data_IF_703160404996
#
_entry.id   IF_703160404996
#
_cell.length_a   1.000
_cell.length_b   1.000
_cell.length_c   1.000
_cell.angle_alpha   90.00
_cell.angle_beta   90.00
_cell.angle_gamma   90.00
#
_symmetry.space_group_name_H-M   'P 1'
#
loop_
_entity.id
_entity.type
_entity.pdbx_description
1 polymer ?
#
# COMPACT_ATOMS: atom_id res chain seq x y z
N UNK A 1 -10.89 -38.85 -3.76
CA UNK A 1 -10.39 -38.77 -4.62
C UNK A 1 -11.24 -37.39 -5.32
N UNK A 2 -10.52 -36.27 -4.93
CA UNK A 2 -11.71 -35.17 -5.43
C UNK A 2 -11.35 -34.68 -6.62
N UNK A 3 -12.66 -34.78 -7.39
CA UNK A 3 -13.09 -34.32 -8.94
C UNK A 3 -12.52 -32.89 -8.94
N UNK A 4 -11.75 -32.34 -10.09
CA UNK A 4 -11.69 -31.14 -9.67
C UNK A 4 -12.39 -29.97 -10.13
N UNK A 5 -13.36 -29.43 -9.24
CA UNK A 5 -14.19 -28.12 -9.29
C UNK A 5 -14.08 -27.73 -10.68
N UNK A 6 -14.65 -27.89 -12.00
CA UNK A 6 -14.73 -27.42 -13.00
C UNK A 6 -15.70 -26.18 -12.84
N UNK A 7 -14.54 -24.68 -12.76
CA UNK A 7 -15.21 -23.38 -13.07
C UNK A 7 -15.95 -23.46 -14.13
N UNK A 8 -17.07 -22.92 -14.42
CA UNK A 8 -17.81 -22.53 -15.42
C UNK A 8 -17.41 -21.21 -16.17
N UNK A 9 -16.63 -21.52 -16.80
CA UNK A 9 -16.22 -20.09 -18.08
C UNK A 9 -17.35 -20.02 -18.68
N UNK A 10 -18.17 -18.10 -18.15
CA UNK A 10 -19.26 -17.84 -19.02
C UNK A 10 -18.29 -17.50 -20.81
N UNK A 11 -19.43 -17.69 -21.15
CA UNK A 11 -19.33 -17.68 -22.77
C UNK A 11 -19.21 -16.35 -23.44
N UNK A 12 -18.71 -15.43 -22.69
CA UNK A 12 -18.40 -14.22 -23.33
C UNK A 12 -16.79 -14.67 -23.53
N UNK A 13 -16.16 -14.81 -24.59
CA UNK A 13 -15.05 -14.60 -24.82
C UNK A 13 -14.15 -13.10 -24.65
N UNK A 14 -14.70 -12.20 -24.14
CA UNK A 14 -14.22 -11.17 -24.20
C UNK A 14 -14.64 -10.63 -22.51
N UNK A 15 -13.31 -9.82 -22.36
CA UNK A 15 -13.65 -9.48 -20.68
C UNK A 15 -15.23 -8.47 -20.53
N UNK A 16 -15.97 -9.48 -19.77
CA UNK A 16 -17.55 -8.52 -19.57
C UNK A 16 -17.42 -7.04 -18.90
N UNK A 17 -16.37 -6.27 -19.34
CA UNK A 17 -16.61 -4.78 -18.23
C UNK A 17 -18.31 -4.44 -17.71
N UNK A 18 -18.15 -3.67 -16.68
CA UNK A 18 -19.47 -3.80 -15.97
C UNK A 18 -20.60 -2.78 -16.49
N UNK A 19 -19.88 -2.35 -17.46
CA UNK A 19 -20.73 -1.17 -18.21
C UNK A 19 -21.85 -1.69 -19.20
N UNK A 20 -21.33 -2.91 -19.78
CA UNK A 20 -22.48 -4.01 -20.90
C UNK A 20 -23.53 -4.62 -20.24
N UNK A 21 -23.93 -4.57 -19.34
CA UNK A 21 -24.77 -5.65 -18.59
C UNK A 21 -25.89 -4.79 -18.14
N UNK A 22 -26.35 -3.49 -18.46
CA UNK A 22 -26.79 -1.82 -17.49
C UNK A 22 -28.13 -2.06 -18.68
N UNK A 23 -28.47 -2.69 -19.85
CA UNK A 23 -29.33 -2.61 -20.77
C UNK A 23 -30.35 -3.05 -20.94
N UNK A 24 -31.06 -3.42 -19.36
CA UNK A 24 -32.17 -4.53 -19.31
C UNK A 24 -32.31 -5.69 -19.92
N UNK A 25 -31.50 -6.79 -19.78
CA UNK A 25 -31.55 -7.67 -20.86
C UNK A 25 -31.45 -8.81 -20.51
N UNK A 26 -31.39 -10.07 -20.99
CA UNK A 26 -31.05 -11.24 -20.52
C UNK A 26 -29.44 -11.64 -19.96
N UNK A 27 -28.88 -10.33 -19.61
CA UNK A 27 -27.68 -10.70 -19.28
C UNK A 27 -27.78 -9.81 -17.64
N UNK A 28 -28.36 -9.04 -17.59
CA UNK A 28 -29.18 -8.66 -16.57
C UNK A 28 -29.38 -9.74 -15.61
N UNK A 29 -30.63 -10.42 -15.98
CA UNK A 29 -31.35 -11.46 -15.52
C UNK A 29 -30.02 -12.49 -14.82
N UNK A 30 -29.33 -12.78 -16.27
CA UNK A 30 -28.55 -14.03 -15.75
C UNK A 30 -27.56 -13.66 -14.74
N UNK A 31 -26.45 -12.72 -14.59
CA UNK A 31 -26.03 -11.78 -13.08
C UNK A 31 -27.07 -11.54 -11.94
N UNK A 32 -27.94 -11.25 -12.09
CA UNK A 32 -28.82 -11.28 -10.77
C UNK A 32 -29.40 -13.21 -10.18
N UNK A 33 -29.34 -13.93 -11.15
CA UNK A 33 -29.46 -15.54 -10.66
C UNK A 33 -28.42 -15.89 -10.03
N UNK A 34 -27.06 -15.51 -10.73
CA UNK A 34 -25.91 -15.60 -10.45
C UNK A 34 -25.86 -15.38 -8.76
N UNK A 35 -25.94 -13.97 -8.16
CA UNK A 35 -25.89 -13.45 -7.33
C UNK A 35 -26.62 -13.92 -6.09
N UNK A 36 -28.07 -14.53 -7.01
CA UNK A 36 -29.05 -15.01 -5.63
C UNK A 36 -28.69 -16.21 -5.32
N UNK A 37 -27.42 -16.84 -6.08
CA UNK A 37 -27.42 -18.68 -5.93
C UNK A 37 -26.03 -18.54 -5.03
N UNK A 38 -25.07 -17.46 -4.89
CA UNK A 38 -23.59 -17.35 -4.09
C UNK A 38 -24.15 -16.87 -3.00
N UNK A 39 -24.77 -15.65 -3.07
CA UNK A 39 -25.33 -14.80 -1.37
C UNK A 39 -26.43 -15.08 -0.99
N UNK A 40 -27.55 -16.16 -1.08
CA UNK A 40 -28.81 -16.68 -0.48
C UNK A 40 -28.20 -16.83 1.31
N UNK A 41 -28.82 -16.24 2.00
CA UNK A 41 -29.09 -16.87 3.10
C UNK A 41 -30.51 -17.43 3.99
N UNK A 42 -30.05 -19.02 4.16
CA UNK A 42 -31.53 -19.69 4.64
C UNK A 42 -32.66 -18.93 5.11
N UNK A 43 -34.06 -18.92 4.39
CA UNK A 43 -35.22 -18.15 4.92
C UNK A 43 -35.41 -17.29 4.30
N UNK A 44 -34.79 -16.66 3.38
CA UNK A 44 -35.14 -15.22 2.30
C UNK A 44 -35.56 -15.24 1.50
N UNK A 45 -36.97 -14.33 0.72
CA UNK A 45 -37.49 -15.01 -0.17
C UNK A 45 -36.89 -14.76 -1.38
N UNK A 46 -37.11 -15.12 -2.08
CA UNK A 46 -36.69 -15.11 -3.56
C UNK A 46 -37.49 -14.11 -4.39
N UNK A 47 -36.19 -12.97 -4.53
CA UNK A 47 -37.02 -11.79 -5.26
C UNK A 47 -37.40 -11.91 -6.95
N UNK A 48 -38.05 -12.04 -7.67
CA UNK A 48 -38.24 -12.12 -9.42
C UNK A 48 -37.60 -10.89 -9.79
N UNK A 49 -36.61 -10.93 -11.04
CA UNK A 49 -35.84 -9.97 -11.43
C UNK A 49 -37.02 -8.93 -11.81
N UNK A 50 -38.43 -9.13 -12.33
CA UNK A 50 -38.98 -8.09 -12.82
C UNK A 50 -39.40 -7.27 -11.95
N UNK A 51 -39.68 -7.71 -10.96
CA UNK A 51 -40.18 -6.98 -9.40
C UNK A 51 -39.47 -6.12 -9.16
N UNK A 52 -37.98 -6.08 -9.40
CA UNK A 52 -36.85 -5.15 -8.71
C UNK A 52 -36.76 -4.26 -9.31
N UNK A 53 -37.90 -3.43 -10.76
CA UNK A 53 -37.64 -1.93 -11.06
C UNK A 53 -38.94 -1.48 -10.30
N UNK A 54 -39.78 -1.90 -9.92
CA UNK A 54 -41.20 -1.12 -9.20
C UNK A 54 -41.40 -0.60 -8.03
N UNK A 55 -40.76 -1.56 -6.99
CA UNK A 55 -40.93 -1.52 -5.55
C UNK A 55 -39.54 -1.33 -4.90
N UNK A 56 -39.19 -0.13 -4.26
CA UNK A 56 -38.17 0.58 -3.63
C UNK A 56 -37.40 0.03 -2.70
N UNK A 57 -38.26 -1.02 -2.15
CA UNK A 57 -37.85 -1.79 -0.85
C UNK A 57 -36.43 -2.42 -0.15
N UNK A 58 -35.34 -2.28 -1.42
CA UNK A 58 -34.19 -2.97 -1.32
C UNK A 58 -33.19 -1.78 -1.32
N UNK A 59 -33.57 -0.23 -2.03
CA UNK A 59 -32.27 0.56 -1.96
C UNK A 59 -32.18 0.75 -0.31
N UNK A 60 -33.12 1.00 0.66
CA UNK A 60 -32.34 1.23 1.85
C UNK A 60 -31.82 0.27 3.12
N UNK A 61 -31.55 -0.75 2.34
CA UNK A 61 -31.34 -2.26 3.06
C UNK A 61 -29.11 -2.33 2.36
N UNK A 62 -29.19 -1.52 1.13
CA UNK A 62 -28.16 -1.54 0.67
C UNK A 62 -27.82 -0.11 0.99
N UNK A 63 -28.58 1.11 0.99
CA UNK A 63 -28.05 2.27 1.39
C UNK A 63 -26.88 2.42 2.86
N UNK A 64 -27.84 1.37 3.57
CA UNK A 64 -26.94 1.47 5.12
C UNK A 64 -25.44 0.39 4.91
N UNK A 65 -25.38 -0.55 4.24
CA UNK A 65 -24.19 -1.32 4.09
C UNK A 65 -23.12 -0.66 3.36
N UNK A 66 -23.33 0.42 2.05
CA UNK A 66 -22.67 1.35 1.64
C UNK A 66 -22.36 2.45 1.52
N UNK A 67 -22.78 3.66 3.12
CA UNK A 67 -23.24 3.95 3.60
C UNK A 67 -21.90 4.89 3.81
N UNK A 68 -20.84 4.55 3.58
CA UNK A 68 -18.93 4.65 3.41
C UNK A 68 -18.79 5.18 2.13
N UNK A 69 -19.79 4.87 0.95
CA UNK A 69 -19.78 5.13 -0.14
C UNK A 69 -20.35 6.50 -0.65
N UNK A 70 -21.65 6.61 -0.44
CA UNK A 70 -22.56 7.21 -0.01
C UNK A 70 -22.30 8.44 0.64
N UNK A 71 -20.88 9.00 0.96
CA UNK A 71 -20.20 10.05 1.73
C UNK A 71 -19.20 10.86 0.65
N UNK A 72 -18.95 10.01 -0.58
CA UNK A 72 -17.77 10.89 -1.59
C UNK A 72 -18.59 11.64 -2.15
N UNK A 73 -18.70 13.28 -2.07
CA UNK A 73 -19.63 13.86 -3.34
C UNK A 73 -19.22 13.98 -4.47
N UNK A 74 -18.32 13.33 -4.74
CA UNK A 74 -17.12 13.37 -5.93
C UNK A 74 -16.76 12.37 -6.39
N UNK A 75 -16.20 12.22 -7.49
CA UNK A 75 -15.66 11.24 -8.42
C UNK A 75 -13.75 11.58 -7.83
N UNK A 76 -13.59 11.31 -6.63
CA UNK A 76 -12.06 11.16 -6.02
C UNK A 76 -11.70 10.28 -5.31
N UNK A 77 -10.68 9.60 -5.29
CA UNK A 77 -9.41 8.68 -5.17
C UNK A 77 -10.21 7.96 -3.64
N UNK A 78 -10.51 7.09 -3.38
CA UNK A 78 -10.90 6.75 -1.91
C UNK A 78 -9.83 6.95 -1.06
N UNK A 79 -10.18 7.84 0.12
CA UNK A 79 -9.19 8.49 1.16
C UNK A 79 -8.59 7.07 1.62
N UNK A 80 -7.03 6.82 1.53
CA UNK A 80 -6.75 5.65 2.13
C UNK A 80 -5.29 6.22 3.31
N UNK A 81 -6.39 6.78 4.17
CA UNK A 81 -5.38 7.81 5.27
C UNK A 81 -5.08 6.52 6.06
N UNK A 82 -3.93 6.42 6.32
CA UNK A 82 -3.28 5.68 7.54
C UNK A 82 -2.91 6.16 8.83
N UNK A 83 -4.41 6.51 9.28
CA UNK A 83 -4.61 7.39 10.76
C UNK A 83 -5.65 6.32 11.36
N UNK A 84 -5.49 4.67 11.32
CA UNK A 84 -6.25 4.07 12.44
C UNK A 84 -5.70 3.85 13.13
N UNK A 85 -4.81 4.35 13.87
CA UNK A 85 -4.37 4.10 15.33
C UNK A 85 -4.81 5.41 16.32
N UNK A 86 -4.70 5.80 17.34
CA UNK A 86 -4.12 6.96 18.69
C UNK A 86 -3.12 7.76 18.27
N UNK A 87 -2.66 8.06 17.12
CA UNK A 87 -1.87 8.79 16.29
C UNK A 87 -1.67 10.17 17.01
N UNK A 88 -2.74 11.07 17.98
CA UNK A 88 -2.26 12.05 18.10
C UNK A 88 -1.30 11.83 19.20
N UNK A 89 -1.35 10.70 20.43
CA UNK A 89 -0.22 10.55 21.27
C UNK A 89 1.00 10.33 20.73
N UNK A 90 1.20 10.45 19.29
CA UNK A 90 2.58 10.08 18.73
C UNK A 90 3.32 10.82 17.94
N UNK A 91 2.29 12.39 18.01
CA UNK A 91 2.71 13.81 17.23
C UNK A 91 4.08 13.73 17.39
N UNK A 92 5.08 13.36 16.23
CA UNK A 92 6.52 13.95 16.61
C UNK A 92 6.66 15.27 15.77
N UNK A 93 6.77 16.70 16.77
CA UNK A 93 7.27 18.04 16.37
C UNK A 93 8.76 18.08 16.06
N UNK A 94 8.82 19.12 15.08
CA UNK A 94 10.24 19.53 14.89
C UNK A 94 11.18 20.64 15.26
N UNK A 95 10.12 21.28 16.50
CA UNK A 95 10.67 22.80 17.14
C UNK A 95 12.40 22.81 17.64
N UNK A 96 12.85 21.45 17.99
CA UNK A 96 13.93 21.20 18.56
C UNK A 96 14.96 21.14 17.23
N UNK A 97 14.87 21.39 16.08
CA UNK A 97 15.42 20.83 14.73
C UNK A 97 16.74 22.22 14.89
N UNK A 98 16.48 23.45 14.97
CA UNK A 98 17.90 24.39 14.99
C UNK A 98 18.90 23.86 16.41
N UNK A 99 17.98 24.10 17.30
CA UNK A 99 18.90 23.15 18.77
C UNK A 99 19.75 22.19 18.48
N UNK A 100 19.36 20.93 17.67
CA UNK A 100 19.87 19.85 17.54
C UNK A 100 20.66 20.31 16.77
N UNK A 101 20.67 20.80 15.72
CA UNK A 101 22.28 21.63 14.45
C UNK A 101 22.90 22.34 15.36
N UNK A 102 23.03 23.66 15.84
CA UNK A 102 23.62 23.51 17.13
C UNK A 102 24.26 23.04 17.76
N UNK A 103 24.00 21.92 18.50
CA UNK A 103 24.52 20.72 19.58
C UNK A 103 25.32 19.98 18.75
N UNK A 104 24.88 19.71 17.34
CA UNK A 104 25.86 18.37 16.60
C UNK A 104 27.60 19.45 16.13
N UNK A 105 26.91 20.90 15.88
CA UNK A 105 28.43 22.13 15.56
C UNK A 105 28.85 22.23 16.69
N UNK A 106 28.60 22.60 18.06
CA UNK A 106 29.26 22.54 19.32
C UNK A 106 30.54 20.82 19.61
N UNK A 107 29.67 19.94 19.32
CA UNK A 107 30.09 18.58 19.78
C UNK A 107 30.98 18.18 18.54
N UNK A 108 31.06 18.35 17.48
CA UNK A 108 31.83 18.40 16.21
C UNK A 108 33.22 19.31 16.49
N UNK A 109 32.90 20.91 17.01
CA UNK A 109 34.19 21.18 17.48
C UNK A 109 34.61 20.82 18.61
N UNK A 110 34.56 20.95 19.52
CA UNK A 110 34.83 19.70 21.05
C UNK A 110 35.48 18.97 20.53
N UNK A 111 34.93 17.53 19.81
CA UNK A 111 35.84 16.37 19.27
C UNK A 111 37.07 16.83 18.37
N UNK A 112 36.98 18.07 17.54
CA UNK A 112 38.58 18.83 16.49
C UNK A 112 39.71 18.94 17.60
N UNK A 113 39.06 19.55 18.46
CA UNK A 113 39.56 20.29 19.50
C UNK A 113 41.12 18.88 20.39
N UNK A 114 39.70 18.50 20.75
CA UNK A 114 40.50 16.91 21.54
C UNK A 114 41.64 15.41 20.68
N UNK A 115 40.71 16.05 19.39
CA UNK A 115 41.64 15.04 18.38
C UNK A 115 42.87 15.63 17.80
N UNK A 116 43.33 16.90 17.46
CA UNK A 116 43.98 17.97 16.96
C UNK A 116 45.51 17.20 17.73
N UNK A 117 46.56 16.50 16.89
CA UNK A 117 46.62 17.05 15.63
C UNK A 117 46.01 16.50 14.07
N UNK A 118 45.42 15.47 14.98
CA UNK A 118 44.81 14.53 14.04
C UNK A 118 43.38 15.01 12.78
N UNK A 119 43.60 14.03 11.84
CA UNK A 119 42.21 15.15 11.19
C UNK A 119 40.99 14.14 12.12
N UNK A 120 39.85 15.14 12.13
CA UNK A 120 38.85 14.99 12.87
C UNK A 120 37.65 13.92 12.14
N UNK A 121 37.82 13.95 10.57
CA UNK A 121 37.10 13.19 9.68
C UNK A 121 37.08 11.66 10.01
N UNK A 122 37.56 11.26 10.60
CA UNK A 122 37.85 9.67 11.16
C UNK A 122 39.13 8.94 10.34
N UNK A 123 38.99 7.57 11.09
CA UNK A 123 39.63 6.79 10.17
C UNK A 123 39.87 6.95 8.16
N UNK A 124 41.08 6.53 7.89
CA UNK A 124 40.24 6.09 6.73
C UNK A 124 39.59 4.68 6.02
N UNK A 125 38.80 4.62 5.00
CA UNK A 125 37.41 3.87 4.74
C UNK A 125 37.85 3.39 3.35
N UNK A 126 37.85 2.41 3.00
CA UNK A 126 37.72 1.56 0.97
C UNK A 126 36.62 2.02 0.66
N UNK A 127 36.78 2.12 -0.77
CA UNK A 127 35.82 2.02 -1.77
C UNK A 127 35.02 1.19 -1.81
N UNK A 128 33.42 0.98 -1.86
CA UNK A 128 32.90 -0.28 -1.91
C UNK A 128 31.60 -0.10 -2.95
N UNK A 129 31.35 -0.64 -3.68
CA UNK A 129 30.56 -1.02 -4.88
C UNK A 129 28.45 -1.69 -3.58
N UNK A 130 27.83 -0.80 -4.31
CA UNK A 130 26.52 -1.26 -3.90
C UNK A 130 25.88 -3.02 -4.70
N UNK A 131 25.24 -3.78 -3.83
CA UNK A 131 24.91 -5.06 -4.26
C UNK A 131 24.26 -5.27 -5.39
N UNK A 132 23.23 -4.52 -6.05
CA UNK A 132 21.86 -4.33 -6.66
C UNK A 132 22.46 -4.39 -8.53
N UNK A 133 21.96 -4.60 -9.27
CA UNK A 133 22.10 -4.19 -11.04
C UNK A 133 22.45 -3.09 -11.32
N UNK A 134 20.96 -2.22 -10.26
CA UNK A 134 21.01 -0.73 -10.45
C UNK A 134 21.75 -0.06 -10.03
N UNK A 135 22.69 -0.30 -9.03
CA UNK A 135 23.36 0.29 -8.29
C UNK A 135 24.89 0.33 -8.40
N UNK A 136 25.35 -1.04 -8.56
CA UNK A 136 26.43 -1.66 -9.02
C UNK A 136 27.77 -0.64 -9.10
N UNK A 137 27.37 0.23 -10.89
CA UNK A 137 28.01 1.33 -11.17
C UNK A 137 28.40 1.96 -9.86
N UNK A 138 27.48 2.56 -8.72
CA UNK A 138 27.66 3.25 -7.54
C UNK A 138 28.86 2.90 -6.83
N UNK A 139 29.20 3.48 -5.95
CA UNK A 139 30.80 3.72 -5.41
C UNK A 139 30.32 5.19 -3.70
N UNK A 140 30.60 3.77 -2.72
CA UNK A 140 30.25 4.91 -1.39
C UNK A 140 31.30 4.57 -0.48
N UNK A 141 31.76 5.10 0.37
CA UNK A 141 32.62 4.75 1.60
C UNK A 141 32.22 3.66 2.30
N UNK A 142 32.96 2.53 2.25
CA UNK A 142 32.69 1.01 3.01
C UNK A 142 32.97 1.38 4.44
N UNK A 143 32.86 0.57 5.39
CA UNK A 143 33.19 0.31 6.69
C UNK A 143 34.28 0.03 7.01
N UNK A 144 35.34 -0.43 6.50
CA UNK A 144 36.53 -1.13 6.87
C UNK A 144 37.30 -1.77 5.60
N UNK A 145 38.63 -1.20 5.79
CA UNK A 145 39.81 -2.31 4.80
C UNK A 145 39.74 -3.75 5.54
N UNK A 146 39.10 -5.13 4.35
CA UNK A 146 39.62 -6.35 4.41
C UNK A 146 41.11 -6.65 4.75
N UNK A 147 41.18 -7.64 5.40
CA UNK A 147 42.68 -8.41 5.83
C UNK A 147 43.60 -8.36 4.68
N UNK A 148 43.00 -8.98 3.55
CA UNK A 148 43.80 -9.60 2.74
C UNK A 148 44.13 -7.99 1.95
N UNK A 149 43.57 -6.88 1.87
CA UNK A 149 43.85 -5.46 1.27
C UNK A 149 44.76 -5.08 1.90
N UNK A 150 44.82 -5.28 3.79
CA UNK A 150 45.89 -4.76 4.75
C UNK A 150 47.21 -5.31 4.38
N UNK A 151 46.90 -6.59 4.29
CA UNK A 151 48.42 -7.70 3.94
C UNK A 151 49.44 -7.29 2.75
N UNK A 152 48.27 -7.00 1.60
CA UNK A 152 49.05 -7.00 0.35
C UNK A 152 50.10 -4.92 0.28
N UNK A 153 49.59 -4.63 1.50
CA UNK A 153 50.11 -3.17 1.92
C UNK A 153 51.24 -3.01 2.85
N UNK A 154 51.36 -4.18 3.88
CA UNK A 154 52.36 -3.84 4.53
C UNK A 154 52.85 -4.89 4.83
#
# INVERSE_FOLDING_TARGET
MSEPLYVPRCECSKKCMMQDCWDNGEAGRRYWACMNKFYRVPNEPVCNFEVWIDEPCQQEYYKEKLQYLYHLNHNNVIPNGHFKKHWQNYVRTWFNQPARKTRRRAAMQQKAVKIFPRPTAGSLRPIVREQTLKYNMKVHAGRGFSLEELKVRF
#
